data_IF_140395108898
#
_entry.id   IF_140395108898
#
_cell.length_a   1.000
_cell.length_b   1.000
_cell.length_c   1.000
_cell.angle_alpha   90.00
_cell.angle_beta   90.00
_cell.angle_gamma   90.00
#
_symmetry.space_group_name_H-M   'P 1'
#
loop_
_entity.id
_entity.type
_entity.pdbx_description
1 polymer ?
#
# COMPACT_ATOMS: atom_id res chain seq x y z
N UNK A 1 -12.23 -2.13 -10.30
CA UNK A 1 -13.74 -2.66 -10.15
C UNK A 1 -13.75 -4.44 -10.81
N UNK A 2 -12.64 -5.01 -11.47
CA UNK A 2 -12.56 -5.93 -11.83
C UNK A 2 -11.75 -7.06 -11.59
N UNK A 3 -10.77 -6.40 -10.18
CA UNK A 3 -9.85 -7.00 -9.98
C UNK A 3 -10.19 -7.10 -8.74
N UNK A 4 -8.86 -8.05 -7.65
CA UNK A 4 -9.26 -8.30 -6.32
C UNK A 4 -7.53 -8.00 -5.28
N UNK A 5 -7.26 -7.87 -4.45
CA UNK A 5 -6.57 -7.69 -3.61
C UNK A 5 -6.42 -8.99 -2.16
N UNK A 6 -5.65 -9.24 -2.24
CA UNK A 6 -5.53 -10.49 -0.74
C UNK A 6 -4.18 -9.88 -0.51
N UNK A 7 -4.32 -10.73 1.05
CA UNK A 7 -3.26 -10.73 2.00
C UNK A 7 -3.11 -12.10 2.08
N UNK A 8 -1.63 -13.29 2.54
CA UNK A 8 -1.35 -14.62 2.99
C UNK A 8 -0.09 -14.67 3.92
N UNK A 9 -0.44 -14.62 5.18
CA UNK A 9 0.93 -15.18 6.36
C UNK A 9 1.00 -16.71 5.89
N UNK A 10 2.39 -17.24 5.68
CA UNK A 10 2.78 -18.42 5.14
C UNK A 10 4.17 -18.56 6.04
N UNK A 11 4.28 -19.60 7.15
CA UNK A 11 5.14 -19.93 7.86
C UNK A 11 6.00 -21.30 6.80
N UNK A 12 7.73 -21.19 6.44
CA UNK A 12 8.11 -22.59 6.26
C UNK A 12 7.26 -23.46 6.33
N UNK A 13 7.46 -24.18 5.14
CA UNK A 13 6.77 -25.62 5.18
C UNK A 13 5.24 -25.70 5.35
N UNK A 14 4.81 -24.48 4.93
CA UNK A 14 2.90 -24.58 4.46
C UNK A 14 2.82 -24.29 3.51
N UNK A 15 1.52 -24.73 3.22
CA UNK A 15 1.24 -24.23 1.25
C UNK A 15 -0.33 -23.90 1.67
N UNK A 16 -0.96 -22.39 0.83
CA UNK A 16 -2.33 -22.30 0.41
C UNK A 16 -2.77 -22.45 -0.75
N UNK A 17 -3.97 -22.46 -0.83
CA UNK A 17 -4.65 -22.55 -2.45
C UNK A 17 -5.28 -21.25 -2.42
N UNK A 18 -5.52 -20.41 -3.71
CA UNK A 18 -6.02 -19.13 -3.87
C UNK A 18 -7.43 -19.62 -3.66
N UNK A 19 -8.12 -19.51 -2.42
CA UNK A 19 -9.59 -19.71 -1.90
C UNK A 19 -9.80 -18.45 -1.35
N UNK A 20 -10.77 -17.92 -0.99
CA UNK A 20 -11.42 -16.75 -0.15
C UNK A 20 -11.17 -16.94 1.88
N UNK A 21 -11.29 -18.37 1.73
CA UNK A 21 -10.88 -19.10 3.28
C UNK A 21 -9.75 -19.22 3.25
N UNK A 22 -9.00 -19.39 2.58
CA UNK A 22 -7.26 -19.70 2.56
C UNK A 22 -6.61 -18.45 3.26
N UNK A 23 -7.45 -17.07 2.83
CA UNK A 23 -6.86 -15.80 2.49
C UNK A 23 -7.13 -15.31 3.80
N UNK A 24 -5.97 -14.41 4.74
CA UNK A 24 -6.33 -13.57 5.90
C UNK A 24 -6.86 -12.73 5.44
N UNK A 25 -6.73 -11.64 4.44
CA UNK A 25 -7.68 -10.85 4.05
C UNK A 25 -7.58 -10.76 2.54
N UNK A 26 -8.89 -10.37 2.15
CA UNK A 26 -9.85 -10.57 0.91
C UNK A 26 -10.43 -9.62 0.16
N UNK A 27 -10.31 -8.89 -0.49
CA UNK A 27 -10.92 -7.68 -0.83
C UNK A 27 -10.97 -7.59 -2.29
N UNK A 28 -12.15 -8.12 -2.69
CA UNK A 28 -12.67 -8.29 -3.92
C UNK A 28 -13.18 -7.12 -4.44
N UNK A 29 -13.12 -6.87 -5.86
CA UNK A 29 -14.15 -5.71 -6.98
C UNK A 29 -15.28 -6.08 -7.13
N UNK A 30 -15.90 -5.43 -6.98
CA UNK A 30 -17.29 -5.14 -7.23
C UNK A 30 -17.87 -6.52 -8.04
N UNK A 31 -17.16 -6.57 -9.34
CA UNK A 31 -17.75 -7.56 -10.23
C UNK A 31 -16.67 -9.22 -10.00
N UNK A 32 -15.70 -9.35 -9.22
CA UNK A 32 -15.41 -10.15 -8.39
C UNK A 32 -16.26 -11.50 -7.65
N UNK A 33 -16.30 -12.27 -8.47
CA UNK A 33 -17.23 -13.92 -7.51
C UNK A 33 -16.14 -14.50 -6.89
N UNK A 34 -16.36 -14.97 -5.92
CA UNK A 34 -15.34 -16.44 -5.52
C UNK A 34 -14.81 -17.49 -6.18
N UNK A 35 -15.78 -17.66 -7.44
CA UNK A 35 -15.35 -18.68 -8.56
C UNK A 35 -14.40 -18.20 -9.28
N UNK A 36 -14.33 -16.42 -9.28
CA UNK A 36 -12.88 -15.79 -10.68
C UNK A 36 -11.70 -15.92 -9.67
N UNK A 37 -11.78 -16.76 -8.83
CA UNK A 37 -10.53 -16.62 -8.31
C UNK A 37 -9.73 -17.70 -9.01
N UNK A 38 -8.20 -17.53 -9.49
CA UNK A 38 -7.41 -18.83 -10.08
C UNK A 38 -7.35 -19.65 -8.94
N UNK A 39 -7.26 -21.26 -9.33
CA UNK A 39 -7.27 -21.97 -8.44
C UNK A 39 -5.83 -22.51 -8.37
N UNK A 40 -4.64 -21.57 -8.38
CA UNK A 40 -3.19 -21.99 -8.10
C UNK A 40 -3.51 -22.37 -6.84
N UNK A 41 -1.57 -23.03 -6.51
CA UNK A 41 -1.67 -23.55 -5.24
C UNK A 41 -0.22 -22.71 -5.07
N UNK A 42 0.42 -22.11 -3.47
CA UNK A 42 1.64 -21.96 -3.29
C UNK A 42 2.09 -22.66 -1.84
N UNK A 43 3.09 -23.24 -1.85
CA UNK A 43 3.95 -23.64 -0.51
C UNK A 43 5.34 -22.69 -0.55
N UNK A 44 5.57 -22.30 1.05
CA UNK A 44 6.62 -21.80 1.19
C UNK A 44 7.48 -23.23 1.72
N UNK A 45 8.58 -23.26 1.38
CA UNK A 45 9.84 -24.25 0.99
C UNK A 45 10.90 -24.02 2.64
N UNK A 46 11.44 -22.38 1.66
CA UNK A 46 12.68 -21.64 2.94
C UNK A 46 12.55 -20.23 2.63
N UNK A 47 12.57 -19.56 3.55
CA UNK A 47 12.80 -17.85 3.13
C UNK A 47 14.48 -17.80 3.43
N UNK A 48 14.88 -16.87 2.86
CA UNK A 48 16.26 -16.55 3.47
C UNK A 48 16.09 -14.86 3.25
N UNK A 49 17.27 -14.24 4.13
CA UNK A 49 16.65 -13.19 4.98
C UNK A 49 18.79 -12.42 4.91
N UNK A 50 19.22 -12.01 4.09
CA UNK A 50 20.73 -11.60 4.09
C UNK A 50 20.85 -10.13 4.49
N UNK A 51 22.26 -9.48 5.37
CA UNK A 51 21.93 -8.52 6.30
C UNK A 51 23.29 -7.59 6.06
N UNK A 52 23.90 -6.87 5.75
CA UNK A 52 25.00 -5.95 6.08
C UNK A 52 25.47 -6.50 7.29
N UNK A 53 26.47 -6.94 7.86
CA UNK A 53 26.80 -7.36 9.49
C UNK A 53 28.40 -6.40 10.00
N UNK A 54 28.87 -5.39 9.25
CA UNK A 54 29.45 -5.15 9.66
C UNK A 54 29.67 -3.31 9.06
N UNK A 55 30.28 -2.35 9.34
CA UNK A 55 30.13 -0.66 8.67
C UNK A 55 29.54 0.27 9.34
N UNK A 56 29.01 1.24 8.72
CA UNK A 56 27.89 2.44 9.08
C UNK A 56 26.56 1.90 8.75
N UNK A 57 26.34 0.76 7.55
CA UNK A 57 25.17 -0.03 7.44
C UNK A 57 24.86 -1.32 7.95
N UNK A 58 25.63 -1.23 9.29
CA UNK A 58 25.26 -2.51 9.88
C UNK A 58 23.83 -3.19 9.68
N UNK A 59 23.18 -3.87 9.83
CA UNK A 59 21.72 -4.77 9.52
C UNK A 59 20.44 -4.26 8.50
N UNK A 60 21.35 -3.66 7.64
CA UNK A 60 20.49 -3.00 6.22
C UNK A 60 20.01 -4.64 5.95
N UNK A 61 19.10 -4.59 5.08
CA UNK A 61 18.72 -5.78 4.41
C UNK A 61 19.63 -5.82 2.67
N UNK A 62 20.13 -6.75 2.32
CA UNK A 62 21.18 -7.13 0.93
C UNK A 62 20.28 -7.68 0.37
N UNK A 63 19.10 -9.11 0.28
CA UNK A 63 18.22 -9.48 0.19
C UNK A 63 17.26 -10.28 0.70
N UNK A 64 16.39 -10.50 0.04
CA UNK A 64 15.22 -11.60 0.53
C UNK A 64 14.78 -12.35 -0.59
N UNK A 65 14.90 -14.02 -0.13
CA UNK A 65 14.87 -15.14 -1.21
C UNK A 65 13.59 -15.89 -0.34
N UNK A 66 12.50 -15.89 -1.34
CA UNK A 66 11.34 -16.84 -0.51
C UNK A 66 11.60 -18.31 -1.59
N UNK A 67 12.18 -19.30 -1.25
CA UNK A 67 11.88 -20.30 -2.52
C UNK A 67 10.61 -21.25 -2.24
N UNK A 68 9.37 -20.63 -3.42
CA UNK A 68 7.90 -21.31 -3.36
C UNK A 68 8.14 -22.87 -4.51
N UNK A 69 7.03 -23.74 -4.15
CA UNK A 69 6.57 -24.52 -4.79
C UNK A 69 5.24 -24.12 -4.99
N UNK A 70 4.85 -24.15 -6.32
CA UNK A 70 3.60 -23.77 -7.00
C UNK A 70 3.18 -24.61 -7.69
N UNK A 71 1.84 -24.90 -7.57
CA UNK A 71 1.00 -25.54 -8.57
C UNK A 71 -0.07 -24.34 -10.03
N UNK A 72 -0.06 -24.23 -10.93
CA UNK A 72 -0.76 -23.12 -11.87
C UNK A 72 -2.45 -23.44 -11.50
N UNK A 73 -2.80 -25.29 -11.31
CA UNK A 73 -3.60 -25.56 -11.59
C UNK A 73 -4.06 -27.53 -10.76
N UNK A 74 -5.34 -27.38 -10.33
CA UNK A 74 -5.47 -28.67 -9.47
C UNK A 74 -4.83 -29.69 -10.76
N UNK A 75 -3.94 -30.73 -10.19
CA UNK A 75 -3.65 -31.46 -10.95
C UNK A 75 -2.60 -31.68 -11.97
N UNK A 76 -1.86 -29.99 -12.28
CA UNK A 76 -0.88 -29.58 -12.47
C UNK A 76 0.43 -30.11 -12.17
N UNK A 77 1.80 -30.39 -12.45
CA UNK A 77 3.20 -30.21 -12.29
C UNK A 77 3.20 -29.28 -11.39
N UNK A 78 3.76 -29.31 -9.71
CA UNK A 78 4.08 -28.10 -9.17
C UNK A 78 5.84 -28.10 -9.65
N UNK A 79 5.84 -26.75 -9.24
CA UNK A 79 7.23 -26.10 -10.30
C UNK A 79 7.99 -25.21 -9.12
N UNK A 80 8.79 -24.95 -9.10
CA UNK A 80 9.95 -24.05 -7.86
C UNK A 80 10.11 -22.83 -8.61
N UNK A 81 9.99 -21.41 -7.52
CA UNK A 81 10.49 -20.33 -8.21
C UNK A 81 10.76 -19.54 -6.95
N UNK A 82 11.73 -18.57 -7.23
CA UNK A 82 12.37 -18.12 -6.25
C UNK A 82 11.99 -16.35 -5.79
N UNK A 83 11.29 -16.31 -5.20
CA UNK A 83 10.20 -14.91 -5.02
C UNK A 83 11.17 -13.91 -4.03
N UNK A 84 11.30 -13.16 -5.25
CA UNK A 84 12.20 -11.77 -4.41
C UNK A 84 11.48 -10.30 -4.45
N UNK A 85 12.03 -9.72 -3.60
CA UNK A 85 11.69 -8.02 -3.77
C UNK A 85 11.56 -7.85 -5.44
N UNK A 86 10.47 -6.86 -6.13
CA UNK A 86 10.42 -6.64 -6.96
C UNK A 86 10.55 -7.80 -8.23
N UNK A 87 10.56 -8.92 -8.14
CA UNK A 87 10.28 -10.02 -8.46
C UNK A 87 9.03 -10.71 -8.47
N UNK A 88 8.02 -10.84 -9.01
CA UNK A 88 6.46 -11.31 -8.10
C UNK A 88 6.29 -13.22 -8.92
N UNK A 89 6.28 -13.86 -8.59
CA UNK A 89 5.16 -14.70 -9.07
C UNK A 89 4.01 -14.18 -9.67
N UNK A 90 4.12 -14.42 -11.13
CA UNK A 90 2.89 -14.34 -11.92
C UNK A 90 2.20 -15.88 -12.40
N UNK A 91 1.01 -16.31 -12.08
CA UNK A 91 -0.08 -16.98 -12.88
C UNK A 91 -1.11 -16.67 -13.32
N UNK A 92 -1.45 -17.70 -14.23
CA UNK A 92 -2.99 -16.57 -14.59
C UNK A 92 -3.47 -15.23 -14.32
N UNK A 93 -1.98 -14.33 -14.30
CA UNK A 93 -2.76 -13.43 -14.49
C UNK A 93 -2.72 -12.48 -13.40
N UNK A 94 -2.95 -13.56 -12.16
CA UNK A 94 -2.44 -13.18 -10.55
C UNK A 94 -1.23 -13.25 -10.23
N UNK A 95 -0.90 -11.76 -9.80
CA UNK A 95 0.46 -11.47 -9.46
C UNK A 95 0.60 -11.57 -7.89
N UNK A 96 1.98 -12.37 -7.55
CA UNK A 96 2.06 -12.82 -5.72
C UNK A 96 3.35 -12.00 -5.40
N UNK A 97 2.95 -11.29 -4.85
CA UNK A 97 4.53 -10.30 -3.93
C UNK A 97 4.95 -10.62 -2.99
N UNK A 98 6.10 -10.58 -2.64
CA UNK A 98 6.48 -10.70 -0.95
C UNK A 98 6.55 -9.16 -0.68
N UNK A 99 5.68 -8.75 0.71
CA UNK A 99 5.40 -7.33 0.85
C UNK A 99 5.82 -7.83 2.51
N UNK A 100 6.03 -8.91 3.07
CA UNK A 100 7.37 -9.01 4.78
C UNK A 100 7.29 -10.17 5.29
N UNK A 101 8.10 -10.21 6.31
CA UNK A 101 8.95 -11.28 6.50
C UNK A 101 8.88 -11.21 8.21
N UNK A 102 9.00 -12.61 8.96
CA UNK A 102 9.61 -12.66 10.26
C UNK A 102 9.77 -13.64 10.43
N UNK A 103 9.26 -14.18 11.73
CA UNK A 103 9.68 -15.28 12.75
C UNK A 103 8.56 -15.85 13.39
N UNK A 104 8.33 -17.14 13.41
CA UNK A 104 7.62 -17.87 13.75
C UNK A 104 7.97 -18.80 14.83
N UNK A 105 8.35 -18.67 16.16
CA UNK A 105 8.75 -19.24 17.49
C UNK A 105 7.71 -20.38 17.39
N UNK A 106 8.59 -21.93 17.63
CA UNK A 106 7.88 -23.06 17.61
C UNK A 106 7.46 -23.13 19.23
N UNK A 107 6.60 -23.84 19.76
CA UNK A 107 5.80 -23.65 21.19
C UNK A 107 6.00 -25.18 21.28
N UNK A 108 5.88 -25.69 22.00
CA UNK A 108 5.31 -27.30 22.51
C UNK A 108 4.70 -26.90 24.12
N UNK A 109 3.20 -26.78 24.03
CA UNK A 109 2.99 -26.58 25.64
C UNK A 109 2.04 -27.79 26.14
N UNK A 110 3.03 -27.86 27.33
CA UNK A 110 2.15 -29.38 28.44
C UNK A 110 1.04 -28.91 29.16
N UNK A 111 -0.20 -29.66 29.20
CA UNK A 111 -0.85 -29.26 30.01
C UNK A 111 -0.61 -29.78 31.68
N UNK A 112 -1.83 -29.59 32.90
CA UNK A 112 -1.48 -29.75 34.33
C UNK A 112 -1.56 -31.60 33.83
N UNK A 113 -1.92 -32.24 33.34
CA UNK A 113 -2.21 -33.36 33.17
C UNK A 113 -1.11 -34.43 32.09
N UNK A 114 -0.27 -33.56 32.19
CA UNK A 114 1.17 -33.99 31.08
C UNK A 114 0.76 -34.29 29.84
N UNK A 115 -0.65 -33.94 29.04
CA UNK A 115 -0.83 -34.23 27.97
C UNK A 115 -0.41 -32.90 26.68
N UNK A 116 0.11 -32.94 25.63
CA UNK A 116 0.81 -31.95 24.61
C UNK A 116 -0.63 -31.77 24.43
N UNK A 117 -0.95 -30.50 24.70
CA UNK A 117 -2.13 -29.55 24.06
C UNK A 117 -2.07 -28.53 22.81
N UNK A 118 -0.81 -27.99 22.64
CA UNK A 118 -0.56 -27.46 21.84
C UNK A 118 1.09 -28.08 21.34
N UNK A 119 1.35 -27.81 19.98
CA UNK A 119 2.59 -28.22 18.90
C UNK A 119 2.59 -26.83 17.75
N UNK A 120 3.37 -26.13 17.40
CA UNK A 120 3.41 -25.07 16.41
C UNK A 120 4.10 -24.57 16.38
N UNK A 121 4.58 -24.03 15.55
CA UNK A 121 5.09 -22.33 15.11
C UNK A 121 4.15 -21.43 15.07
N UNK A 122 4.23 -20.21 15.76
CA UNK A 122 3.40 -19.36 16.04
C UNK A 122 4.19 -18.00 14.91
N UNK A 123 3.05 -17.22 14.20
CA UNK A 123 3.85 -16.08 13.61
C UNK A 123 4.28 -14.44 14.50
N UNK A 124 5.42 -14.44 14.78
CA UNK A 124 5.47 -13.14 15.63
C UNK A 124 5.78 -12.34 14.68
N UNK A 125 4.87 -10.87 14.95
CA UNK A 125 4.90 -9.48 13.81
C UNK A 125 5.81 -8.54 14.25
N UNK A 126 7.01 -8.33 13.54
CA UNK A 126 8.09 -7.52 13.92
C UNK A 126 7.38 -5.91 14.33
N UNK A 127 8.07 -5.45 15.23
CA UNK A 127 7.67 -4.18 16.02
C UNK A 127 8.58 -3.03 15.51
N UNK A 128 9.67 -3.67 15.40
CA UNK A 128 11.00 -3.18 15.30
C UNK A 128 11.53 -3.49 14.14
N UNK A 129 12.51 -2.55 13.25
CA UNK A 129 13.05 -3.11 11.98
C UNK A 129 14.16 -3.64 12.23
N UNK A 130 15.27 -3.06 12.54
CA UNK A 130 16.57 -2.97 13.15
C UNK A 130 16.85 -4.05 13.43
N UNK A 131 16.57 -4.76 14.52
CA UNK A 131 16.78 -6.01 15.47
C UNK A 131 15.48 -7.09 15.52
N UNK A 132 14.54 -6.24 14.57
CA UNK A 132 13.62 -7.33 14.15
C UNK A 132 12.32 -7.96 15.18
N UNK A 133 12.81 -7.11 16.08
CA UNK A 133 12.22 -7.48 17.71
C UNK A 133 10.64 -7.84 17.26
N UNK A 134 9.94 -8.91 17.98
CA UNK A 134 8.48 -9.13 17.05
C UNK A 134 7.76 -9.73 18.04
N UNK A 135 6.24 -9.50 18.33
CA UNK A 135 5.59 -9.78 19.45
C UNK A 135 4.48 -10.52 18.78
N UNK A 136 3.66 -11.67 19.32
CA UNK A 136 3.11 -12.52 19.25
C UNK A 136 2.63 -13.18 20.53
N UNK A 137 1.05 -13.90 20.52
CA UNK A 137 0.65 -14.56 21.39
C UNK A 137 0.24 -16.15 21.17
N UNK A 138 0.34 -16.95 21.60
CA UNK A 138 0.47 -18.22 21.86
C UNK A 138 -1.47 -18.39 22.40
N UNK A 139 -2.34 -19.23 21.91
CA UNK A 139 -3.62 -19.60 22.13
C UNK A 139 -3.41 -21.16 22.29
N UNK A 140 -4.16 -21.12 23.98
CA UNK A 140 -4.25 -22.74 23.89
C UNK A 140 -5.25 -23.08 24.61
N UNK A 141 -6.46 -23.63 24.00
CA UNK A 141 -7.81 -23.69 24.38
C UNK A 141 -8.20 -24.75 25.27
N UNK A 142 -7.13 -25.64 24.92
CA UNK A 142 -7.49 -26.94 25.31
C UNK A 142 -7.16 -27.80 26.31
N UNK A 143 -5.95 -26.47 27.12
CA UNK A 143 -5.31 -26.87 28.43
C UNK A 143 -6.11 -26.83 29.18
N UNK A 144 -5.84 -27.93 30.21
CA UNK A 144 -6.31 -28.31 31.81
C UNK A 144 -5.70 -28.10 32.83
N UNK A 145 -5.87 -27.38 34.08
CA UNK A 145 -7.89 -27.10 34.63
C UNK A 145 -7.83 -26.08 33.89
N UNK A 146 -7.50 -25.04 32.95
CA UNK A 146 -7.41 -23.90 32.77
C UNK A 146 -6.76 -23.60 31.42
N UNK A 147 -7.89 -22.56 30.82
CA UNK A 147 -7.31 -22.45 28.85
C UNK A 147 -6.01 -21.34 29.08
N UNK A 148 -5.17 -21.44 28.70
CA UNK A 148 -3.61 -21.12 28.96
C UNK A 148 -3.73 -19.71 27.45
N UNK A 149 -3.59 -19.05 28.22
CA UNK A 149 -2.46 -17.66 26.75
C UNK A 149 -1.45 -17.39 27.04
N UNK A 150 -0.48 -17.04 26.17
CA UNK A 150 0.61 -16.37 26.52
C UNK A 150 0.88 -15.35 25.27
N UNK A 151 1.34 -13.79 25.89
CA UNK A 151 1.91 -12.92 24.90
C UNK A 151 3.46 -13.11 24.98
N UNK A 152 4.24 -12.52 24.17
CA UNK A 152 5.64 -13.11 24.18
C UNK A 152 6.51 -11.51 23.16
N UNK A 153 7.40 -11.49 23.46
CA UNK A 153 8.49 -11.03 22.78
C UNK A 153 9.36 -11.68 22.61
N UNK A 154 9.45 -11.96 20.90
CA UNK A 154 10.60 -12.85 20.27
C UNK A 154 12.02 -11.85 20.01
N UNK A 155 13.09 -12.28 20.08
CA UNK A 155 14.28 -11.89 20.01
C UNK A 155 15.25 -12.46 18.98
N UNK A 156 15.29 -12.26 17.89
CA UNK A 156 16.41 -12.98 16.77
C UNK A 156 17.82 -13.25 17.10
N UNK A 157 18.92 -11.88 18.04
CA UNK A 157 19.51 -11.52 18.18
C UNK A 157 19.70 -10.79 20.00
N UNK A 158 19.10 -11.60 20.71
CA UNK A 158 19.09 -11.40 21.95
C UNK A 158 20.39 -10.80 23.02
N UNK A 159 20.32 -9.62 23.23
CA UNK A 159 21.50 -9.11 24.25
C UNK A 159 21.14 -8.30 24.91
N UNK A 160 21.78 -8.36 26.59
CA UNK A 160 21.47 -7.43 27.81
C UNK A 160 22.18 -6.04 27.14
N UNK A 161 21.38 -4.83 27.42
CA UNK A 161 22.05 -3.24 27.12
C UNK A 161 21.22 -3.03 28.35
N UNK A 162 22.04 -1.91 29.02
CA UNK A 162 21.49 -0.94 30.17
C UNK A 162 20.25 -1.61 31.23
N UNK A 163 20.66 -3.00 30.96
CA UNK A 163 19.79 -4.21 32.04
C UNK A 163 18.83 -4.69 31.53
N UNK A 164 18.42 -3.98 30.27
CA UNK A 164 17.25 -4.70 29.57
C UNK A 164 17.71 -5.89 28.51
N UNK A 165 17.20 -6.51 27.88
CA UNK A 165 17.18 -7.49 26.86
C UNK A 165 16.69 -7.05 25.51
N UNK A 166 17.85 -6.55 24.51
CA UNK A 166 17.14 -6.65 23.69
C UNK A 166 17.30 -7.08 22.34
N UNK A 167 17.32 -6.91 21.07
CA UNK A 167 17.49 -7.74 19.79
C UNK A 167 18.58 -6.67 18.82
N UNK A 168 19.87 -7.14 18.91
CA UNK A 168 20.78 -5.86 18.32
C UNK A 168 21.05 -6.25 16.73
N UNK A 169 20.56 -7.41 16.06
CA UNK A 169 20.58 -7.87 14.59
C UNK A 169 19.54 -8.63 13.73
N UNK A 170 19.07 -8.40 13.17
CA UNK A 170 17.12 -8.99 12.46
C UNK A 170 17.58 -10.46 12.21
N UNK A 171 19.03 -11.16 12.19
CA UNK A 171 19.15 -12.36 11.71
C UNK A 171 19.34 -12.70 13.08
N UNK A 172 18.52 -14.46 13.05
CA UNK A 172 18.39 -15.05 14.24
C UNK A 172 19.70 -15.93 14.94
N UNK A 173 20.70 -14.87 15.37
CA UNK A 173 22.13 -15.50 15.76
C UNK A 173 22.09 -16.25 17.39
N UNK A 174 20.90 -15.91 17.77
CA UNK A 174 20.94 -15.72 19.31
C UNK A 174 19.26 -15.85 19.74
N UNK A 175 18.51 -16.83 19.32
CA UNK A 175 17.39 -16.24 19.24
C UNK A 175 16.50 -16.67 20.63
N UNK A 176 15.78 -15.96 21.29
CA UNK A 176 15.29 -15.88 22.44
C UNK A 176 13.77 -15.40 22.54
N UNK A 177 13.18 -16.06 23.20
CA UNK A 177 11.87 -15.62 23.76
C UNK A 177 11.72 -15.32 24.78
N UNK A 178 10.58 -14.18 25.35
CA UNK A 178 9.89 -13.56 26.83
C UNK A 178 8.88 -14.10 26.59
N UNK A 179 8.05 -14.48 27.67
CA UNK A 179 6.92 -14.85 27.62
C UNK A 179 5.90 -14.26 28.77
N UNK A 180 5.02 -13.81 29.21
CA UNK A 180 4.01 -13.14 29.85
C UNK A 180 2.56 -14.11 29.67
N UNK A 181 2.29 -14.72 30.89
CA UNK A 181 1.68 -16.15 31.15
C UNK A 181 0.17 -15.84 31.81
N UNK A 182 -1.15 -16.08 31.04
CA UNK A 182 -2.31 -16.05 31.47
C UNK A 182 -3.00 -17.38 31.45
N UNK A 183 -3.62 -17.57 32.54
CA UNK A 183 -5.15 -18.53 32.54
C UNK A 183 -6.28 -18.17 33.04
N UNK A 184 -7.56 -18.58 32.11
CA UNK A 184 -8.98 -17.85 32.32
C UNK A 184 -9.30 -18.79 31.07
N UNK A 185 -10.63 -18.23 30.92
CA UNK A 185 -11.25 -18.27 29.61
C UNK A 185 -10.65 -17.37 28.03
N UNK A 186 -10.40 -18.04 27.39
CA UNK A 186 -9.52 -17.30 25.98
C UNK A 186 -11.14 -16.17 25.35
N UNK A 187 -12.10 -16.81 25.32
CA UNK A 187 -13.29 -16.17 24.65
C UNK A 187 -13.27 -16.88 23.38
N UNK A 188 -12.88 -17.50 23.16
CA UNK A 188 -12.94 -18.28 21.64
C UNK A 188 -14.22 -18.66 21.09
N UNK A 189 -15.32 -19.19 22.21
CA UNK A 189 -16.72 -19.93 21.98
C UNK A 189 -17.78 -18.52 21.99
N UNK A 190 -17.43 -17.42 22.05
CA UNK A 190 -17.94 -16.71 22.37
C UNK A 190 -18.69 -16.07 20.29
N UNK A 191 -18.45 -16.64 19.90
CA UNK A 191 -18.77 -16.16 18.37
C UNK A 191 -18.39 -15.25 17.98
N UNK A 192 -17.53 -14.54 18.42
CA UNK A 192 -17.42 -13.15 18.14
C UNK A 192 -15.78 -13.60 17.36
N UNK A 193 -15.51 -12.92 16.12
CA UNK A 193 -14.24 -12.68 15.48
C UNK A 193 -12.97 -11.76 16.02
N UNK A 194 -11.92 -12.65 16.63
CA UNK A 194 -11.40 -12.31 17.45
C UNK A 194 -9.62 -12.53 16.91
N UNK A 195 -9.05 -11.16 16.84
CA UNK A 195 -7.81 -11.29 16.00
C UNK A 195 -7.00 -12.25 16.79
N UNK A 196 -5.89 -12.98 15.68
CA UNK A 196 -5.34 -14.19 16.02
C UNK A 196 -4.25 -13.58 16.53
N UNK A 197 -3.50 -12.40 17.15
CA UNK A 197 -2.20 -11.79 17.21
C UNK A 197 -2.29 -11.27 18.50
N UNK A 198 -3.66 -11.09 18.81
CA UNK A 198 -3.69 -10.36 20.22
C UNK A 198 -4.79 -11.19 21.28
N UNK A 199 -4.42 -11.16 22.49
CA UNK A 199 -5.44 -11.95 23.08
C UNK A 199 -6.29 -10.90 24.06
N UNK A 200 -7.42 -11.43 24.43
CA UNK A 200 -8.39 -11.06 24.97
C UNK A 200 -8.05 -11.20 26.35
N UNK A 201 -8.03 -10.02 27.45
CA UNK A 201 -7.48 -10.56 28.58
C UNK A 201 -8.92 -9.85 29.77
N UNK A 202 -10.09 -10.05 29.00
CA UNK A 202 -11.46 -9.45 29.42
C UNK A 202 -11.12 -10.80 31.18
N UNK A 203 -11.57 -12.14 30.10
CA UNK A 203 -11.86 -13.65 31.04
C UNK A 203 -10.29 -13.90 31.76
N UNK A 204 -9.25 -12.96 31.66
CA UNK A 204 -8.06 -13.95 31.46
C UNK A 204 -7.27 -13.28 32.98
N UNK A 205 -6.57 -13.83 33.65
CA UNK A 205 -5.44 -13.23 34.20
C UNK A 205 -4.30 -13.66 34.28
N UNK A 206 -3.27 -13.11 34.78
CA UNK A 206 -2.20 -13.43 34.78
C UNK A 206 -1.43 -14.13 35.58
N UNK A 207 -0.96 -14.99 35.02
CA UNK A 207 -0.15 -15.99 36.30
C UNK A 207 0.84 -15.64 36.80
N UNK A 208 1.20 -15.81 38.11
CA UNK A 208 2.92 -15.04 39.29
C UNK A 208 3.85 -16.38 38.60
N UNK A 209 4.45 -16.34 37.44
CA UNK A 209 5.76 -16.34 36.87
C UNK A 209 6.17 -15.17 36.67
N UNK A 210 7.33 -15.08 36.58
CA UNK A 210 8.10 -14.15 36.12
C UNK A 210 8.72 -14.46 34.82
N UNK A 211 8.66 -13.39 34.15
CA UNK A 211 9.12 -13.48 32.62
C UNK A 211 10.92 -13.19 32.72
N UNK A 212 10.40 -14.85 31.98
CA UNK A 212 12.37 -14.75 31.81
C UNK A 212 12.78 -14.97 30.16
N UNK A 213 14.17 -14.74 29.76
CA UNK A 213 14.41 -15.08 28.30
C UNK A 213 14.20 -16.81 28.49
N UNK A 214 13.71 -17.30 27.11
CA UNK A 214 14.39 -18.25 27.00
C UNK A 214 14.73 -18.88 25.56
N UNK A 215 16.02 -19.82 25.50
CA UNK A 215 16.51 -20.28 25.10
C UNK A 215 16.08 -21.45 24.11
N UNK A 216 16.34 -21.65 22.94
CA UNK A 216 15.77 -22.96 22.15
C UNK A 216 16.28 -24.20 23.17
N UNK A 217 15.42 -25.07 23.31
CA UNK A 217 15.00 -26.03 24.22
C UNK A 217 14.88 -25.96 25.28
N UNK A 218 14.56 -24.22 25.97
CA UNK A 218 14.35 -24.26 27.38
C UNK A 218 12.82 -24.30 27.33
N UNK A 219 12.37 -24.46 28.94
CA UNK A 219 10.59 -24.78 29.12
C UNK A 219 10.76 -23.71 30.41
N UNK A 220 9.50 -22.98 30.37
CA UNK A 220 9.02 -22.42 31.22
C UNK A 220 8.12 -23.49 32.41
N UNK A 221 7.87 -23.55 33.42
CA UNK A 221 6.82 -24.38 33.92
C UNK A 221 5.96 -23.23 35.11
N UNK A 222 4.68 -23.71 34.60
CA UNK A 222 3.93 -22.63 35.27
C UNK A 222 3.50 -23.13 36.47
N UNK A 223 2.77 -21.90 37.29
CA UNK A 223 2.34 -22.23 38.49
C UNK A 223 1.03 -23.20 38.81
N UNK A 224 1.06 -23.71 40.00
CA UNK A 224 -0.47 -23.93 40.38
C UNK A 224 -0.52 -25.56 39.39
N UNK A 225 0.38 -26.01 38.83
CA UNK A 225 0.40 -27.14 38.63
C UNK A 225 -0.89 -27.28 36.77
N UNK A 226 -0.81 -25.79 36.32
CA UNK A 226 -1.24 -25.70 34.83
C UNK A 226 -0.33 -26.39 33.76
N UNK A 227 1.13 -26.72 34.16
CA UNK A 227 1.76 -27.34 32.96
C UNK A 227 3.29 -26.62 32.52
N UNK A 228 3.61 -26.64 31.47
CA UNK A 228 4.77 -26.07 31.07
C UNK A 228 4.57 -25.32 29.48
N UNK A 229 5.85 -24.75 29.16
CA UNK A 229 5.75 -23.91 27.68
C UNK A 229 7.27 -24.04 27.50
N UNK A 230 7.57 -25.03 26.10
CA UNK A 230 8.57 -25.40 25.98
C UNK A 230 8.95 -24.47 24.43
N UNK A 231 10.17 -23.67 24.01
CA UNK A 231 10.61 -22.91 23.49
C UNK A 231 11.23 -24.11 22.23
N UNK A 232 11.09 -24.81 21.40
CA UNK A 232 11.80 -26.07 20.51
C UNK A 232 12.34 -25.57 19.31
N UNK A 233 12.14 -24.03 18.94
CA UNK A 233 12.80 -23.56 18.02
C UNK A 233 12.41 -22.37 17.27
N UNK A 234 12.46 -21.99 15.72
CA UNK A 234 11.44 -21.03 14.91
C UNK A 234 11.75 -22.02 13.38
N UNK A 235 10.75 -21.04 12.70
CA UNK A 235 10.57 -20.82 11.55
C UNK A 235 10.47 -19.16 10.85
N UNK A 236 10.97 -19.58 9.71
CA UNK A 236 10.56 -17.86 9.00
C UNK A 236 9.16 -17.72 8.55
N UNK A 237 8.43 -16.58 8.20
CA UNK A 237 7.15 -16.21 7.93
C UNK A 237 7.86 -15.11 7.08
N UNK A 238 6.61 -14.97 5.40
CA UNK A 238 6.20 -14.49 4.47
C UNK A 238 4.79 -14.02 4.65
N UNK A 239 4.75 -12.76 4.32
CA UNK A 239 3.48 -12.38 3.99
C UNK A 239 3.76 -12.15 2.75
N UNK A 240 2.63 -12.38 1.99
CA UNK A 240 2.30 -12.11 0.45
C UNK A 240 1.38 -11.19 0.07
N UNK A 241 1.27 -10.36 -0.57
CA UNK A 241 0.50 -9.80 -1.20
C UNK A 241 0.15 -10.20 -2.80
N UNK A 242 -1.22 -10.71 -3.10
CA UNK A 242 -1.60 -11.29 -4.07
C UNK A 242 -2.83 -10.69 -4.87
N UNK A 243 -2.44 -10.26 -5.99
CA UNK A 243 -3.12 -8.78 -6.40
C UNK A 243 -3.63 -9.73 -8.06
N UNK A 244 -4.85 -9.65 -8.74
CA UNK A 244 -5.52 -9.77 -10.01
C UNK A 244 -5.85 -8.31 -10.65
N UNK A 245 -4.97 -7.65 -11.12
CA UNK A 245 -5.91 -6.66 -12.42
C UNK A 245 -5.67 -6.52 -13.52
N UNK A 246 -7.09 -7.10 -13.57
CA UNK A 246 -6.95 -7.17 -15.35
C UNK A 246 -7.47 -5.78 -16.35
N UNK A 247 -7.66 -4.95 -15.80
CA UNK A 247 -8.05 -3.52 -15.86
C UNK A 247 -6.74 -3.05 -16.52
N UNK A 248 -5.62 -3.34 -15.80
CA UNK A 248 -4.17 -2.87 -15.88
C UNK A 248 -3.60 -2.39 -17.64
N UNK A 249 -3.81 -3.54 -18.45
CA UNK A 249 -3.48 -3.55 -19.86
C UNK A 249 -4.91 -2.81 -20.76
N UNK A 250 -6.40 -2.56 -20.21
CA UNK A 250 -7.02 -2.05 -21.08
C UNK A 250 -6.74 -0.42 -20.96
N UNK A 251 -6.46 0.12 -19.50
CA UNK A 251 -6.28 1.28 -19.32
C UNK A 251 -4.86 2.01 -19.66
N UNK A 252 -4.00 0.71 -19.90
CA UNK A 252 -2.65 1.16 -20.68
C UNK A 252 -2.71 1.69 -22.42
N UNK A 253 -3.52 0.78 -22.70
CA UNK A 253 -3.93 0.82 -24.04
C UNK A 253 -5.05 2.27 -24.24
N UNK A 254 -5.72 2.84 -23.35
CA UNK A 254 -6.33 3.87 -23.10
C UNK A 254 -5.78 4.92 -23.20
N UNK A 255 -4.53 5.24 -22.33
CA UNK A 255 -4.12 6.27 -21.87
C UNK A 255 -2.96 6.38 -23.37
N UNK A 256 -2.27 5.34 -24.21
CA UNK A 256 -2.09 5.65 -25.72
C UNK A 256 -2.47 5.92 -26.22
N UNK A 257 -3.43 5.65 -26.32
CA UNK A 257 -4.93 6.39 -27.80
C UNK A 257 -5.27 7.61 -26.90
N UNK A 258 -4.93 7.79 -26.08
CA UNK A 258 -5.42 9.35 -25.52
C UNK A 258 -4.15 10.11 -25.94
N UNK A 259 -3.36 9.75 -25.56
CA UNK A 259 -1.90 10.61 -25.89
C UNK A 259 -1.84 10.83 -27.51
N UNK A 260 -1.88 9.41 -28.34
CA UNK A 260 -2.27 9.32 -29.84
C UNK A 260 -3.13 10.69 -30.62
N UNK A 261 -4.44 10.36 -29.72
CA UNK A 261 -5.47 11.44 -29.99
C UNK A 261 -4.83 12.85 -29.69
N UNK A 262 -4.59 13.08 -28.80
CA UNK A 262 -4.15 14.69 -28.13
C UNK A 262 -2.46 15.15 -29.27
N UNK A 263 -1.94 14.11 -29.60
CA UNK A 263 -0.67 14.51 -30.52
C UNK A 263 -1.05 14.54 -31.74
N UNK A 264 -2.24 14.15 -32.66
CA UNK A 264 -3.13 14.33 -33.68
C UNK A 264 -3.85 15.28 -33.79
N UNK A 265 -4.38 15.73 -32.33
CA UNK A 265 -5.03 17.03 -32.35
C UNK A 265 -4.54 18.44 -32.47
N UNK A 266 -2.88 18.29 -32.04
CA UNK A 266 -2.01 19.37 -31.79
C UNK A 266 -1.84 19.17 -33.61
N UNK A 267 -1.29 18.20 -34.52
CA UNK A 267 -1.05 18.51 -35.77
C UNK A 267 -2.31 18.81 -36.73
N UNK A 268 -3.34 18.65 -36.40
CA UNK A 268 -4.40 19.27 -37.46
C UNK A 268 -4.25 20.86 -37.37
N UNK A 269 -3.77 21.57 -38.27
CA UNK A 269 -4.03 22.83 -38.19
C UNK A 269 -5.49 23.22 -38.18
N UNK A 270 -6.08 24.63 -37.74
CA UNK A 270 -7.43 24.61 -38.09
C UNK A 270 -6.87 26.28 -38.68
N UNK A 271 -7.44 26.11 -40.06
CA UNK A 271 -7.51 27.51 -40.82
C UNK A 271 -8.55 27.82 -41.00
N UNK A 272 -9.13 29.31 -41.17
CA UNK A 272 -10.12 29.62 -41.50
C UNK A 272 -9.52 30.77 -42.90
N UNK A 273 -10.81 30.48 -43.53
CA UNK A 273 -11.13 31.56 -44.72
C UNK A 273 -12.40 32.53 -44.66
N UNK A 274 -12.19 33.39 -44.59
CA UNK A 274 -13.57 34.37 -44.37
C UNK A 274 -13.46 34.91 -46.13
N UNK A 275 -14.47 35.35 -46.27
CA UNK A 275 -15.19 35.95 -47.92
C UNK A 275 -16.29 36.94 -47.22
N UNK A 276 -16.11 38.31 -47.77
CA UNK A 276 -16.88 39.75 -47.54
C UNK A 276 -16.94 39.46 -49.05
N UNK A 277 -18.42 40.34 -49.35
CA UNK A 277 -19.07 41.01 -50.71
C UNK A 277 -19.11 42.56 -50.06
N UNK A 278 -18.54 43.03 -50.66
CA UNK A 278 -19.32 44.69 -50.76
C UNK A 278 -19.24 45.11 -52.26
N UNK A 279 -20.52 46.29 -52.15
CA UNK A 279 -20.85 46.84 -53.22
C UNK A 279 -19.86 47.41 -54.34
N UNK A 280 -19.42 47.55 -55.36
CA UNK A 280 -18.35 48.01 -56.28
C UNK A 280 -18.75 48.75 -57.26
N UNK A 281 -17.35 49.80 -57.62
CA UNK A 281 -17.84 50.58 -58.36
C UNK A 281 -18.85 50.53 -60.04
N UNK A 282 -19.79 51.42 -60.12
CA UNK A 282 -20.26 50.22 -61.92
C UNK A 282 -21.33 49.08 -61.49
N UNK A 283 -22.04 48.99 -60.60
CA UNK A 283 -22.81 47.84 -60.14
C UNK A 283 -21.78 46.68 -60.10
N UNK A 284 -20.87 45.97 -59.94
CA UNK A 284 -19.74 45.51 -59.96
C UNK A 284 -19.86 44.96 -58.08
N UNK A 285 -19.44 43.46 -58.13
CA UNK A 285 -19.72 42.88 -56.35
C UNK A 285 -18.02 43.04 -56.28
N UNK A 286 -17.94 43.39 -55.49
CA UNK A 286 -16.46 43.49 -55.16
C UNK A 286 -16.39 42.15 -53.95
N UNK A 287 -15.37 41.44 -54.21
CA UNK A 287 -14.86 40.17 -52.99
C UNK A 287 -13.74 40.27 -52.63
N UNK A 288 -14.00 39.95 -51.32
CA UNK A 288 -12.27 40.11 -50.16
C UNK A 288 -12.46 38.83 -49.71
N UNK A 289 -10.81 38.28 -49.82
CA UNK A 289 -10.80 36.73 -49.03
C UNK A 289 -10.01 36.95 -48.21
N UNK A 290 -9.96 36.71 -47.04
CA UNK A 290 -9.02 36.90 -45.59
C UNK A 290 -9.10 35.42 -45.21
N UNK A 291 -7.62 35.58 -44.80
CA UNK A 291 -7.28 34.14 -44.16
C UNK A 291 -6.63 33.83 -42.51
N UNK A 292 -7.28 33.26 -41.61
CA UNK A 292 -6.71 33.37 -40.45
C UNK A 292 -6.19 31.73 -40.03
N UNK A 293 -5.22 31.57 -40.06
CA UNK A 293 -4.18 30.67 -39.24
C UNK A 293 -3.50 30.76 -37.82
N UNK A 294 -3.69 30.17 -36.38
CA UNK A 294 -3.94 30.07 -35.19
C UNK A 294 -2.54 29.97 -35.07
N UNK A 295 -1.22 29.39 -35.97
CA UNK A 295 -0.25 29.35 -35.78
C UNK A 295 0.48 29.10 -36.94
N UNK A 296 1.12 30.26 -37.45
CA UNK A 296 2.24 29.82 -38.77
C UNK A 296 3.96 29.03 -38.46
N UNK A 297 3.82 29.21 -37.47
CA UNK A 297 5.46 28.44 -37.23
C UNK A 297 6.10 27.66 -38.29
N UNK A 298 5.20 27.25 -39.20
CA UNK A 298 6.41 26.37 -40.16
C UNK A 298 5.61 26.48 -41.60
N UNK A 299 5.55 27.64 -42.08
CA UNK A 299 5.00 28.32 -43.18
C UNK A 299 3.97 27.29 -43.69
N UNK A 300 3.41 27.68 -45.12
CA UNK A 300 2.46 26.85 -45.78
C UNK A 300 1.19 27.64 -46.43
N UNK A 301 0.64 27.91 -45.21
CA UNK A 301 -0.88 28.46 -45.33
C UNK A 301 -0.74 30.28 -46.34
N UNK A 302 0.56 30.83 -46.06
CA UNK A 302 0.62 31.58 -47.43
C UNK A 302 0.74 31.08 -48.69
N UNK A 303 1.20 30.52 -49.01
CA UNK A 303 1.15 29.68 -50.05
C UNK A 303 -0.08 28.82 -50.40
N UNK A 304 -0.71 28.26 -50.00
CA UNK A 304 -2.18 27.62 -49.78
C UNK A 304 -3.22 28.82 -50.12
N UNK A 305 -3.31 29.70 -49.35
CA UNK A 305 -3.87 30.98 -49.59
C UNK A 305 -3.87 31.52 -51.00
N UNK A 306 -2.58 31.88 -51.18
CA UNK A 306 -2.47 32.26 -52.28
C UNK A 306 -2.80 31.26 -53.97
N UNK A 307 -2.38 30.18 -53.71
CA UNK A 307 -3.14 29.47 -54.72
C UNK A 307 -4.46 29.54 -54.71
N UNK A 308 -5.68 29.70 -53.32
CA UNK A 308 -7.01 29.34 -53.76
C UNK A 308 -7.27 31.06 -53.75
N UNK A 309 -6.55 32.34 -53.76
CA UNK A 309 -6.84 33.44 -53.90
C UNK A 309 -6.68 33.49 -55.72
N UNK A 310 -5.54 32.60 -56.10
CA UNK A 310 -6.08 32.39 -57.54
C UNK A 310 -6.41 31.80 -58.26
N UNK A 311 -6.66 30.93 -57.77
CA UNK A 311 -8.15 29.64 -58.53
C UNK A 311 -9.41 30.30 -58.23
N UNK A 312 -9.56 31.51 -57.44
CA UNK A 312 -11.08 32.51 -57.03
C UNK A 312 -10.72 33.56 -58.31
N UNK A 313 -9.37 34.01 -58.84
CA UNK A 313 -9.66 34.79 -59.72
C UNK A 313 -9.55 34.46 -60.96
N UNK A 314 -8.60 32.99 -61.42
CA UNK A 314 -9.11 32.22 -62.54
C UNK A 314 -10.37 32.14 -62.78
N UNK A 315 -11.27 31.67 -61.68
CA UNK A 315 -12.78 31.45 -61.78
C UNK A 315 -13.81 32.13 -62.01
N UNK A 316 -13.01 33.53 -61.72
CA UNK A 316 -14.01 35.31 -62.40
C UNK A 316 -13.61 35.24 -63.65
N UNK A 317 -13.59 35.02 -65.05
CA UNK A 317 -13.23 35.13 -66.37
C UNK A 317 -12.52 36.48 -66.53
N UNK A 318 -11.14 36.43 -66.40
CA UNK A 318 -10.17 36.88 -67.03
C UNK A 318 -10.02 38.66 -66.34
N UNK A 319 -10.52 38.90 -65.64
CA UNK A 319 -10.40 40.23 -64.94
C UNK A 319 -9.47 40.30 -64.02
N UNK A 320 -7.66 40.73 -63.94
CA UNK A 320 -7.11 40.77 -62.91
C UNK A 320 -7.28 41.74 -61.62
N UNK A 321 -7.52 41.38 -60.58
CA UNK A 321 -7.92 42.39 -59.57
C UNK A 321 -6.68 42.50 -58.58
N UNK A 322 -5.64 43.86 -58.83
CA UNK A 322 -4.32 43.68 -58.36
C UNK A 322 -4.21 43.32 -56.89
N UNK A 323 -3.27 42.48 -56.42
CA UNK A 323 -3.48 42.36 -55.09
C UNK A 323 -3.24 43.00 -54.16
N UNK A 324 -4.00 43.56 -53.01
CA UNK A 324 -3.73 44.71 -52.23
C UNK A 324 -2.55 44.16 -51.54
N UNK A 325 -1.67 45.27 -51.76
CA UNK A 325 -0.61 45.38 -50.86
C UNK A 325 -0.42 44.89 -49.85
N UNK A 326 0.79 43.86 -48.98
CA UNK A 326 0.49 43.35 -47.44
C UNK A 326 1.11 44.35 -46.88
N UNK A 327 0.07 44.91 -46.01
CA UNK A 327 0.40 45.69 -44.88
C UNK A 327 -1.00 47.21 -44.69
N UNK A 328 -2.19 46.87 -45.68
CA UNK A 328 -3.21 48.08 -45.48
C UNK A 328 -4.28 47.54 -44.44
N UNK A 329 -4.10 46.37 -43.71
CA UNK A 329 -5.32 45.85 -42.82
C UNK A 329 -5.02 46.59 -41.46
N UNK A 330 -4.28 47.56 -41.13
CA UNK A 330 -3.95 48.21 -39.69
C UNK A 330 -4.49 49.52 -39.29
N UNK A 331 -5.08 50.09 -40.41
CA UNK A 331 -5.30 51.50 -40.22
C UNK A 331 -7.34 51.65 -40.86
N UNK A 332 -7.93 51.19 -40.56
CA UNK A 332 -9.69 50.91 -40.57
C UNK A 332 -10.22 50.39 -39.29
N UNK A 333 -9.95 50.39 -38.20
CA UNK A 333 -10.65 50.34 -36.90
C UNK A 333 -10.38 51.74 -36.15
N UNK A 334 -11.12 52.89 -36.42
CA UNK A 334 -11.21 54.01 -35.37
C UNK A 334 -12.65 54.33 -35.98
N UNK A 335 -13.74 54.16 -36.08
CA UNK A 335 -15.52 54.61 -36.17
C UNK A 335 -16.18 53.66 -35.74
N UNK A 336 -16.58 53.41 -34.35
CA UNK A 336 -17.74 52.86 -34.40
C UNK A 336 -18.79 54.67 -34.04
N UNK A 337 -20.02 54.65 -34.41
CA UNK A 337 -20.85 55.91 -33.94
C UNK A 337 -21.60 55.58 -32.58
N UNK A 338 -21.50 56.49 -31.71
CA UNK A 338 -21.80 56.18 -30.57
C UNK A 338 -23.17 55.34 -30.39
N UNK A 339 -23.25 55.04 -29.32
CA UNK A 339 -24.85 54.69 -28.67
C UNK A 339 -24.33 55.20 -27.27
N UNK A 340 -25.46 56.48 -26.97
CA UNK A 340 -24.94 57.38 -25.87
C UNK A 340 -25.85 56.64 -24.11
N UNK A 341 -25.03 57.08 -23.52
CA UNK A 341 -25.59 56.99 -21.92
C UNK A 341 -26.53 56.55 -21.21
N UNK A 342 -26.13 55.52 -20.42
CA UNK A 342 -26.85 55.16 -19.01
C UNK A 342 -25.77 55.05 -18.28
N UNK A 343 -25.82 55.90 -17.36
CA UNK A 343 -25.33 55.85 -15.71
C UNK A 343 -25.07 54.66 -15.12
N UNK A 344 -23.60 54.96 -14.64
CA UNK A 344 -23.10 54.16 -13.65
C UNK A 344 -24.10 54.49 -12.46
N UNK A 345 -24.50 53.23 -11.37
CA UNK A 345 -24.14 53.97 -10.26
C UNK A 345 -22.94 53.01 -9.07
N UNK A 346 -22.39 53.47 -8.79
CA UNK A 346 -21.39 53.26 -7.28
C UNK A 346 -21.74 52.49 -6.15
N UNK A 347 -20.61 51.92 -5.40
CA UNK A 347 -21.11 50.44 -4.97
C UNK A 347 -21.86 50.71 -3.83
N UNK A 348 -22.06 50.04 -3.24
CA UNK A 348 -22.40 49.38 -1.60
C UNK A 348 -21.93 47.73 -1.26
N UNK A 349 -21.54 47.61 -0.48
CA UNK A 349 -21.16 46.65 0.46
C UNK A 349 -21.65 45.05 0.69
N UNK A 350 -20.50 44.31 0.59
CA UNK A 350 -20.74 43.35 1.35
C UNK A 350 -21.45 42.10 0.99
N UNK A 351 -21.12 41.00 1.66
CA UNK A 351 -21.08 39.79 2.14
C UNK A 351 -20.70 38.41 0.97
N UNK A 352 -19.43 38.12 1.34
CA UNK A 352 -19.01 36.96 0.46
C UNK A 352 -19.46 36.19 1.71
N UNK A 353 -20.60 34.45 1.20
CA UNK A 353 -20.27 33.49 2.01
C UNK A 353 -19.00 32.49 0.87
N UNK A 354 -18.11 32.14 1.61
CA UNK A 354 -17.01 31.31 1.22
C UNK A 354 -17.83 30.22 0.37
N UNK A 355 -17.25 29.96 -0.50
CA UNK A 355 -17.39 28.23 -1.33
C UNK A 355 -15.84 28.22 -1.41
N UNK A 356 -15.91 27.00 -0.03
CA UNK A 356 -14.20 26.27 -0.10
C UNK A 356 -14.44 25.48 -1.43
N UNK A 357 -13.27 25.57 -2.37
CA UNK A 357 -12.48 24.10 -3.58
C UNK A 357 -13.06 22.86 -2.96
N UNK A 358 -13.60 22.42 -3.19
CA UNK A 358 -13.77 20.30 -2.89
C UNK A 358 -12.28 19.97 -3.03
N UNK A 359 -12.12 19.53 -2.12
CA UNK A 359 -10.89 18.81 -1.36
C UNK A 359 -10.52 17.41 -2.59
N UNK A 360 -10.17 16.85 -3.81
CA UNK A 360 -10.53 15.91 -4.23
C UNK A 360 -9.59 15.19 -3.11
N UNK A 361 -10.40 13.85 -2.49
CA UNK A 361 -9.88 12.93 -1.92
C UNK A 361 -8.68 12.31 -2.97
N UNK A 362 -7.65 12.28 -2.70
CA UNK A 362 -6.84 10.95 -3.34
C UNK A 362 -6.43 10.42 -2.17
N UNK A 363 -7.57 9.45 -1.87
CA UNK A 363 -6.93 8.59 -0.48
C UNK A 363 -5.66 7.61 -1.06
N UNK A 364 -5.08 8.10 -0.49
CA UNK A 364 -3.88 7.67 -0.21
C UNK A 364 -3.82 6.51 1.13
N UNK A 365 -4.00 5.04 0.85
CA UNK A 365 -4.39 4.15 2.24
C UNK A 365 -2.41 3.86 2.32
N UNK A 366 -2.06 4.63 3.03
CA UNK A 366 -1.14 4.09 4.06
C UNK A 366 -1.73 3.14 4.76
N UNK A 367 -1.18 2.33 5.25
CA UNK A 367 -1.60 1.11 6.02
C UNK A 367 -1.38 2.13 7.81
N UNK A 368 -2.43 2.00 8.15
CA UNK A 368 -2.16 2.55 9.91
C UNK A 368 -1.44 1.74 10.41
N UNK A 369 -0.35 2.15 10.78
CA UNK A 369 0.47 1.48 11.89
C UNK A 369 -0.98 1.09 12.99
N UNK A 370 -1.27 -0.21 13.26
CA UNK A 370 -2.19 -0.75 14.83
C UNK A 370 -1.28 -0.06 16.12
N UNK A 371 -1.61 1.43 16.78
CA UNK A 371 -1.02 1.69 17.82
C UNK A 371 -1.55 0.85 18.66
N UNK A 372 -1.08 0.20 19.32
CA UNK A 372 -0.93 -0.54 20.96
C UNK A 372 -0.39 0.79 21.99
N UNK A 373 -1.76 0.89 22.44
CA UNK A 373 -1.77 1.64 23.37
C UNK A 373 -0.48 1.29 24.74
N UNK A 374 0.07 2.55 24.98
CA UNK A 374 1.29 2.15 26.23
C UNK A 374 0.66 1.21 27.53
N UNK A 375 1.13 -0.05 27.60
CA UNK A 375 0.30 -0.28 28.55
C UNK A 375 0.76 0.67 30.08
N UNK A 376 -0.20 0.92 30.78
CA UNK A 376 0.73 2.04 31.51
C UNK A 376 1.90 1.53 32.78
N UNK A 377 2.99 1.95 32.83
CA UNK A 377 3.40 1.71 34.21
C UNK A 377 2.75 2.46 35.11
N UNK A 378 1.87 1.90 36.43
CA UNK A 378 1.18 2.41 37.49
C UNK A 378 2.57 3.65 38.04
N UNK A 379 2.68 4.76 38.72
CA UNK A 379 3.80 5.16 39.51
C UNK A 379 3.93 4.24 40.68
N UNK A 380 5.46 3.92 40.84
CA UNK A 380 5.44 3.64 42.05
C UNK A 380 5.85 4.77 43.05
N UNK A 381 4.54 5.15 43.80
CA UNK A 381 5.21 6.17 45.08
C UNK A 381 6.31 5.91 46.03
N UNK A 382 6.86 7.02 45.85
CA UNK A 382 8.04 6.98 47.08
C UNK A 382 7.33 8.16 48.32
N UNK A 383 6.53 7.41 49.13
CA UNK A 383 6.84 8.05 49.99
C UNK A 383 7.16 7.16 51.45
N UNK A 384 7.89 7.04 52.10
CA UNK A 384 8.42 7.01 53.91
C UNK A 384 9.87 7.49 54.06
N UNK A 385 9.85 8.68 54.65
CA UNK A 385 11.15 9.39 55.06
C UNK A 385 10.43 9.51 56.79
N UNK A 386 11.44 8.53 57.33
CA UNK A 386 11.62 9.13 58.89
C UNK A 386 12.61 8.43 59.08
N UNK A 387 13.31 9.55 60.04
CA UNK A 387 14.24 9.42 60.87
C UNK A 387 13.75 8.78 62.17
N UNK A 388 15.35 8.47 62.74
CA UNK A 388 15.21 8.71 64.64
C UNK A 388 15.64 6.86 64.58
N UNK A 389 16.63 7.02 65.31
CA UNK A 389 17.66 7.76 66.19
C UNK A 389 18.36 6.97 66.73
N UNK A 390 19.45 7.49 66.97
CA UNK A 390 21.54 6.98 67.95
C UNK A 390 20.52 6.32 69.51
N UNK A 391 21.45 5.34 69.75
CA UNK A 391 21.78 4.89 70.93
C UNK A 391 22.82 3.86 71.35
N UNK A 392 23.71 4.28 71.42
CA UNK A 392 24.59 3.52 72.21
C UNK A 392 24.52 2.72 73.42
N UNK A 393 25.02 1.40 73.67
CA UNK A 393 25.42 1.04 74.83
C UNK A 393 25.54 -0.76 74.83
N UNK A 394 26.73 -0.54 75.32
CA UNK A 394 27.54 -2.09 75.40
C UNK A 394 27.44 -3.27 74.84
#
# INVERSE_FOLDING_TARGET
>A
MFGYKANRLLVAGQSFADTPTALDVFRPGRLVSPSDLAPFSVGLQHFSASYVRSGPTVDEPITFNAALRYTAAPGQRARSYDLQVNHPLVVDGVSVYLIGHGYAPEFTVTDGKGNVVFRGAVPFIPVEQSGLTSEGVVKVPDATPTQLGFAGVFLPSAQAQGGRLVSVFPAALRPEVSLITYGGNLGLNSGASQSVYSLDLSQMHQLPVAPRPLAVGQSMTLPNGAGKITYTGYRQWISLAITYDPGQLPALISAVLALLGLILSFMVRRRRVFVRTAPGPGGSTLVEVGGLARSDAAGGFETEFAELAHDLRTAQDGTPVEPAAPGAAGAADAAVPGAADAAEPDPAGSDTPGLDPAESDTAGLDPEPVSAGPVGAGPVSSDHDQSLGVRDGE
#
